data_IF_538424609467
#
_entry.id   IF_538424609467
#
_cell.length_a   1.000
_cell.length_b   1.000
_cell.length_c   1.000
_cell.angle_alpha   90.00
_cell.angle_beta   90.00
_cell.angle_gamma   90.00
#
_symmetry.space_group_name_H-M   'P 1'
#
loop_
_entity.id
_entity.type
_entity.pdbx_description
1 polymer ?
#
# COMPACT_ATOMS: atom_id res chain seq x y z
N UNK A 1 10.22 -13.45 19.57
CA UNK A 1 9.69 -13.14 21.05
C UNK A 1 9.37 -11.57 21.42
N UNK A 2 10.61 -10.49 20.64
CA UNK A 2 10.60 -9.36 21.01
C UNK A 2 9.75 -8.59 20.14
N UNK A 3 9.25 -9.35 19.26
CA UNK A 3 8.72 -8.76 17.72
C UNK A 3 7.53 -8.95 17.75
N UNK A 4 6.84 -9.79 18.66
CA UNK A 4 5.07 -9.67 19.56
C UNK A 4 4.94 -8.55 19.82
N UNK A 5 5.47 -7.85 20.96
CA UNK A 5 5.31 -6.46 21.51
C UNK A 5 4.89 -5.22 20.63
N UNK A 6 5.78 -5.10 19.24
CA UNK A 6 5.49 -4.52 18.56
C UNK A 6 3.79 -4.37 17.52
N UNK A 7 3.62 -5.92 17.65
CA UNK A 7 2.38 -6.11 16.62
C UNK A 7 0.96 -5.36 16.30
N UNK A 8 0.69 -4.99 17.72
CA UNK A 8 -0.68 -4.10 18.13
C UNK A 8 -0.25 -2.69 17.48
N UNK A 9 1.20 -2.29 17.55
CA UNK A 9 1.67 -0.82 16.87
C UNK A 9 1.85 -0.89 15.37
N UNK A 10 2.28 -2.18 15.09
CA UNK A 10 2.47 -1.86 13.42
C UNK A 10 1.08 -2.30 12.71
N UNK A 11 -0.38 -2.98 13.34
CA UNK A 11 -1.39 -3.09 13.15
C UNK A 11 -1.83 -1.44 12.83
N UNK A 12 -2.13 -1.16 13.95
CA UNK A 12 -2.55 0.58 13.89
C UNK A 12 -2.03 1.50 12.65
N UNK A 13 -0.91 2.03 12.53
CA UNK A 13 0.02 2.28 11.81
C UNK A 13 -0.48 1.70 10.22
N UNK A 14 -0.28 0.93 9.58
CA UNK A 14 -0.29 0.06 8.54
C UNK A 14 -1.81 -0.10 8.29
N UNK A 15 -2.98 -0.47 8.89
CA UNK A 15 -4.37 -0.33 9.15
C UNK A 15 -4.89 0.92 8.35
N UNK A 16 -3.87 2.46 9.26
CA UNK A 16 -4.86 3.82 9.08
C UNK A 16 -4.03 3.94 8.23
N UNK A 17 -2.57 3.46 8.11
CA UNK A 17 -2.37 4.34 6.32
C UNK A 17 -2.85 4.06 5.25
N UNK A 18 -3.23 2.04 5.22
CA UNK A 18 -4.08 1.74 4.22
C UNK A 18 -5.29 2.26 3.81
N UNK A 19 -6.11 2.94 5.20
CA UNK A 19 -7.86 3.20 4.82
C UNK A 19 -7.34 4.50 4.38
N UNK A 20 -6.75 4.98 5.15
CA UNK A 20 -6.24 6.88 4.44
C UNK A 20 -6.01 7.21 3.39
N UNK A 21 -5.23 5.85 2.64
CA UNK A 21 -5.03 5.96 1.44
C UNK A 21 -5.64 5.24 0.59
N UNK A 22 -6.97 4.55 0.89
CA UNK A 22 -8.02 4.62 0.69
C UNK A 22 -9.20 5.39 0.08
N UNK A 23 -9.74 5.87 1.50
CA UNK A 23 -10.41 6.97 1.67
C UNK A 23 -10.34 8.59 0.56
N UNK A 24 -8.61 8.90 0.36
CA UNK A 24 -8.46 9.73 0.03
C UNK A 24 -8.56 9.58 -2.05
N UNK A 25 -8.25 7.99 -2.23
CA UNK A 25 -8.68 7.61 -3.35
C UNK A 25 -10.25 7.44 -4.25
N UNK A 26 -10.96 7.21 -3.09
CA UNK A 26 -12.17 7.07 -3.27
C UNK A 26 -13.09 7.67 -3.93
N UNK A 27 -13.10 9.27 -3.52
CA UNK A 27 -13.67 10.23 -3.74
C UNK A 27 -13.80 10.56 -5.55
N UNK A 28 -12.40 10.53 -6.47
CA UNK A 28 -11.78 10.72 -7.46
C UNK A 28 -11.21 9.72 -7.99
N UNK A 29 -12.11 8.33 -8.50
CA UNK A 29 -10.92 7.19 -8.79
C UNK A 29 -11.03 7.70 -10.41
N UNK A 30 -11.64 8.61 -10.88
CA UNK A 30 -11.23 8.93 -12.38
C UNK A 30 -9.77 10.10 -12.57
N UNK A 31 -9.42 10.74 -11.45
CA UNK A 31 -8.38 11.52 -11.56
C UNK A 31 -7.43 10.77 -11.29
N UNK A 32 -7.90 9.92 -10.25
CA UNK A 32 -6.27 8.46 -9.79
C UNK A 32 -6.27 7.16 -11.01
N UNK A 33 -7.07 7.40 -11.64
CA UNK A 33 -6.63 6.31 -12.94
C UNK A 33 -6.03 7.73 -14.07
N UNK A 34 -6.37 8.73 -13.90
CA UNK A 34 -5.04 9.68 -14.80
C UNK A 34 -3.71 9.73 -14.22
N UNK A 35 -3.80 9.66 -13.18
CA UNK A 35 -2.80 9.56 -11.79
C UNK A 35 -1.98 8.18 -12.80
N UNK A 36 -2.67 7.10 -12.20
CA UNK A 36 -1.85 5.78 -13.14
C UNK A 36 -1.40 6.04 -14.29
N UNK A 37 -2.42 6.21 -15.20
CA UNK A 37 -2.03 6.71 -17.11
C UNK A 37 -0.77 7.33 -16.61
N UNK A 38 -0.20 7.79 -16.35
CA UNK A 38 0.59 8.95 -16.21
C UNK A 38 2.01 8.56 -16.30
N UNK A 39 2.42 7.22 -15.24
CA UNK A 39 3.38 6.75 -15.34
C UNK A 39 3.88 5.54 -16.32
N UNK A 40 2.99 5.40 -17.33
CA UNK A 40 2.92 5.28 -18.65
C UNK A 40 3.51 3.33 -18.61
N UNK A 41 3.25 3.14 -17.81
CA UNK A 41 3.98 1.44 -17.48
C UNK A 41 2.86 0.36 -17.82
N UNK A 42 1.45 0.55 -17.65
CA UNK A 42 0.32 -0.16 -18.32
C UNK A 42 -0.11 0.27 -19.49
N UNK A 43 -0.56 -1.26 -19.94
CA UNK A 43 -1.39 -0.76 -21.15
C UNK A 43 -2.98 0.15 -20.98
N UNK A 44 -3.18 0.55 -21.83
CA UNK A 44 -4.44 1.97 -21.15
C UNK A 44 -5.77 1.15 -20.78
N UNK A 45 -5.99 -0.22 -21.15
CA UNK A 45 -7.00 -1.15 -21.33
C UNK A 45 -7.02 -1.48 -19.70
N UNK A 46 -5.56 -1.59 -19.19
CA UNK A 46 -5.65 -2.33 -17.94
C UNK A 46 -5.54 -0.99 -17.07
N UNK A 47 -5.40 0.01 -17.49
CA UNK A 47 -5.32 1.41 -16.58
C UNK A 47 -6.55 1.46 -15.39
N UNK A 48 -7.74 1.53 -15.99
CA UNK A 48 -8.58 2.02 -15.13
C UNK A 48 -9.73 0.71 -14.09
N UNK A 49 -9.15 -0.44 -15.02
CA UNK A 49 -9.46 -1.37 -13.95
C UNK A 49 -8.80 -2.07 -12.58
N UNK A 50 -7.40 -1.40 -13.02
CA UNK A 50 -6.30 -1.12 -11.64
C UNK A 50 -6.36 -0.29 -10.48
N UNK A 51 -7.01 0.78 -11.49
CA UNK A 51 -6.99 2.11 -10.57
C UNK A 51 -8.49 2.24 -9.43
N UNK A 52 -9.66 1.64 -10.38
CA UNK A 52 -10.47 1.59 -9.82
C UNK A 52 -10.57 0.18 -8.86
N UNK A 53 -9.69 -0.59 -9.02
CA UNK A 53 -9.70 -2.20 -8.00
C UNK A 53 -8.77 -1.38 -6.71
N UNK A 54 -7.84 -1.15 -6.87
CA UNK A 54 -7.07 -0.78 -6.23
C UNK A 54 -7.68 -0.15 -4.51
N UNK A 55 -8.16 0.88 -4.74
CA UNK A 55 -8.48 1.28 -3.69
C UNK A 55 -9.48 0.65 -2.88
N UNK A 56 -10.13 -0.71 -3.12
CA UNK A 56 -11.28 -0.68 -2.57
C UNK A 56 -10.56 -2.33 -1.70
N UNK A 57 -9.41 -2.50 -2.78
CA UNK A 57 -8.84 -3.52 -1.63
C UNK A 57 -7.76 -2.76 -0.72
N UNK A 58 -7.22 -1.62 -0.83
CA UNK A 58 -6.54 -1.19 -0.07
C UNK A 58 -7.78 -1.01 1.65
N UNK A 59 -8.55 -0.65 1.28
CA UNK A 59 -10.03 -0.31 2.37
C UNK A 59 -10.06 -1.77 3.01
N UNK A 60 -10.07 -2.87 2.21
CA UNK A 60 -10.85 -4.24 3.06
C UNK A 60 -9.13 -4.72 3.43
N UNK A 61 -8.14 -4.00 3.45
CA UNK A 61 -7.11 -5.22 3.84
C UNK A 61 -6.67 -3.91 4.79
N UNK A 62 -6.91 -2.47 5.10
CA UNK A 62 -6.54 -2.34 5.91
C UNK A 62 -7.67 -2.24 7.35
N UNK A 63 -9.05 -2.57 6.86
CA UNK A 63 -9.90 -3.03 7.97
C UNK A 63 -9.57 -4.39 8.46
N UNK A 64 -9.23 -5.66 7.89
CA UNK A 64 -8.33 -6.68 8.57
C UNK A 64 -7.25 -6.52 9.43
N UNK A 65 -6.42 -5.74 8.83
CA UNK A 65 -5.08 -5.41 9.54
C UNK A 65 -5.39 -4.44 10.88
N UNK A 66 -6.31 -3.38 10.47
CA UNK A 66 -7.27 -2.91 11.72
C UNK A 66 -7.59 -3.96 13.22
N UNK A 67 -8.75 -4.53 12.55
CA UNK A 67 -9.82 -5.43 13.11
C UNK A 67 -8.87 -6.76 13.69
N UNK A 68 -7.67 -7.55 12.65
CA UNK A 68 -7.16 -8.35 13.43
C UNK A 68 -7.68 -9.80 12.75
N UNK A 69 -8.62 -9.44 12.10
CA UNK A 69 -9.49 -10.60 10.84
C UNK A 69 -8.70 -10.91 10.55
N UNK A 70 -8.38 -12.31 9.99
CA UNK A 70 -7.46 -12.96 8.84
C UNK A 70 -6.38 -11.86 8.38
N UNK A 71 -5.28 -11.51 10.13
CA UNK A 71 -4.26 -10.74 10.06
C UNK A 71 -3.35 -11.19 8.93
N UNK A 72 -2.55 -12.69 8.99
CA UNK A 72 -1.39 -13.06 8.14
C UNK A 72 -2.33 -12.93 6.46
N UNK A 73 -3.60 -13.41 6.37
CA UNK A 73 -3.65 -12.81 4.70
C UNK A 73 -3.55 -11.33 4.64
N UNK A 74 -4.61 -10.79 5.36
CA UNK A 74 -4.20 -9.21 4.43
C UNK A 74 -3.14 -8.75 4.95
N UNK A 75 -1.70 -9.11 5.89
CA UNK A 75 -0.31 -8.35 5.43
C UNK A 75 0.23 -9.30 4.22
N UNK A 76 -0.37 -10.28 3.87
CA UNK A 76 0.48 -10.70 3.09
C UNK A 76 -0.32 -10.40 1.93
N UNK A 77 -1.07 -9.67 1.53
CA UNK A 77 -1.91 -8.78 0.51
C UNK A 77 -1.65 -7.37 0.63
N UNK A 78 -1.16 -6.89 1.63
CA UNK A 78 -0.76 -5.08 1.81
C UNK A 78 0.84 -5.06 1.38
N UNK A 79 1.55 -6.00 1.79
CA UNK A 79 3.11 -6.48 0.96
C UNK A 79 2.98 -7.08 -0.34
N UNK A 80 2.15 -7.68 -0.78
CA UNK A 80 1.83 -7.63 -2.52
C UNK A 80 1.99 -6.12 -3.03
N UNK A 81 0.84 -5.17 -2.59
CA UNK A 81 0.34 -3.83 -2.70
C UNK A 81 1.80 -2.89 -2.70
N UNK A 82 2.12 -2.93 -1.20
CA UNK A 82 3.81 -2.43 -1.33
C UNK A 82 4.70 -2.53 -2.29
N UNK A 83 4.83 -4.25 -2.43
CA UNK A 83 6.15 -4.49 -3.24
C UNK A 83 5.42 -3.95 -4.80
N UNK A 84 4.38 -4.33 -5.22
CA UNK A 84 3.52 -3.64 -6.81
C UNK A 84 4.27 -2.36 -6.74
N UNK A 85 3.66 -1.34 -5.71
CA UNK A 85 3.69 0.22 -6.05
C UNK A 85 4.92 0.53 -6.28
N UNK A 86 6.03 -0.18 -5.21
CA UNK A 86 7.04 -0.02 -5.05
C UNK A 86 7.54 -0.03 -6.59
N UNK A 87 7.95 -0.75 -6.87
CA UNK A 87 8.34 -1.64 -8.09
C UNK A 87 7.90 -0.48 -9.59
N UNK A 88 6.91 0.22 -8.90
CA UNK A 88 6.13 0.89 -10.43
C UNK A 88 7.02 2.43 -9.96
N UNK A 89 7.02 2.40 -9.05
CA UNK A 89 7.53 3.68 -8.65
C UNK A 89 9.54 3.54 -8.99
N UNK A 90 9.92 2.99 -8.90
CA UNK A 90 11.59 2.39 -9.04
C UNK A 90 11.52 2.16 -10.42
N UNK A 91 11.34 2.03 -11.41
CA UNK A 91 10.99 1.85 -12.92
C UNK A 91 10.49 3.17 -13.01
N UNK A 92 9.82 3.70 -12.74
CA UNK A 92 9.51 4.90 -13.19
C UNK A 92 10.46 5.81 -12.91
N UNK A 93 11.41 5.89 -11.31
CA UNK A 93 11.92 6.95 -11.13
C UNK A 93 13.87 6.49 -12.74
N UNK A 94 13.63 4.83 -12.67
CA UNK A 94 14.57 4.53 -13.42
C UNK A 94 14.77 5.29 -14.56
N UNK A 95 13.40 5.20 -15.71
CA UNK A 95 12.82 5.85 -16.58
C UNK A 95 13.19 7.19 -16.97
N UNK A 96 13.16 8.08 -15.34
CA UNK A 96 12.76 9.42 -15.16
C UNK A 96 11.97 10.08 -15.85
N UNK A 97 10.65 9.12 -15.45
CA UNK A 97 9.73 9.84 -15.71
C UNK A 97 9.38 10.39 -14.45
N UNK A 98 8.67 12.00 -15.58
CA UNK A 98 8.45 13.37 -14.70
C UNK A 98 6.89 12.96 -14.16
N UNK A 99 6.18 12.23 -13.16
CA UNK A 99 5.26 12.21 -12.88
C UNK A 99 4.72 13.38 -11.98
N UNK A 100 3.91 14.65 -11.69
CA UNK A 100 3.22 15.00 -10.87
C UNK A 100 2.25 14.55 -9.92
N UNK A 101 1.78 13.40 -10.23
CA UNK A 101 1.25 12.95 -9.30
C UNK A 101 1.62 11.24 -8.88
N UNK A 102 2.23 10.87 -7.91
CA UNK A 102 2.54 9.81 -7.52
C UNK A 102 1.16 8.47 -7.01
N UNK A 103 -0.14 9.21 -7.09
CA UNK A 103 -1.25 8.62 -6.96
C UNK A 103 -1.32 7.55 -5.39
N UNK A 104 -0.46 7.81 -4.95
CA UNK A 104 -0.36 7.03 -3.27
C UNK A 104 -1.39 7.85 -2.46
N UNK A 105 -1.95 8.83 -2.76
CA UNK A 105 -2.99 9.88 -1.54
C UNK A 105 -4.09 10.07 -3.04
N UNK A 106 -4.64 9.57 -3.67
CA UNK A 106 -5.50 10.20 -4.85
C UNK A 106 -5.11 11.27 -5.36
N UNK A 107 -5.67 12.11 -5.59
CA UNK A 107 -5.94 13.74 -6.52
C UNK A 107 -6.05 14.93 -5.08
N UNK A 108 -6.01 14.13 -4.01
CA UNK A 108 -6.29 15.45 -2.74
C UNK A 108 -5.56 15.56 -2.33
N UNK A 109 -4.23 14.89 -2.51
CA UNK A 109 -2.69 15.23 -1.74
C UNK A 109 -1.98 14.72 -3.15
N UNK A 110 -1.67 15.61 -4.13
CA UNK A 110 -0.98 15.78 -5.19
C UNK A 110 0.77 15.74 -4.67
N UNK A 111 1.27 14.60 -4.70
CA UNK A 111 2.81 14.50 -4.56
C UNK A 111 3.51 14.09 -5.84
N UNK A 112 4.50 14.43 -5.84
CA UNK A 112 5.68 14.31 -7.16
C UNK A 112 5.97 12.89 -7.20
N UNK A 113 6.50 12.44 -8.00
CA UNK A 113 7.48 11.18 -8.20
C UNK A 113 9.03 11.45 -7.64
N UNK A 114 9.31 11.42 -6.44
CA UNK A 114 10.74 11.29 -6.20
C UNK A 114 11.28 9.90 -5.54
N UNK A 115 13.01 10.00 -5.24
CA UNK A 115 13.45 9.17 -4.19
C UNK A 115 12.92 8.65 -2.99
N UNK A 116 12.43 9.84 -2.33
CA UNK A 116 11.53 10.29 -1.09
C UNK A 116 10.50 9.41 -0.89
N UNK A 117 9.93 9.22 -2.09
CA UNK A 117 8.49 8.27 -1.99
C UNK A 117 8.85 6.94 -2.23
N UNK A 118 10.26 6.69 -2.74
CA UNK A 118 10.68 5.43 -3.17
C UNK A 118 11.46 4.68 -1.53
N UNK A 119 11.95 5.34 -0.52
CA UNK A 119 12.07 5.09 0.51
C UNK A 119 11.43 4.87 1.48
N UNK A 120 10.41 6.32 1.47
CA UNK A 120 8.81 5.97 1.90
C UNK A 120 8.35 4.67 1.84
N UNK A 121 7.97 4.19 0.12
CA UNK A 121 7.20 3.06 0.18
C UNK A 121 7.57 1.93 0.58
N UNK A 122 9.03 1.52 0.61
CA UNK A 122 10.45 0.91 1.21
C UNK A 122 10.34 0.59 2.69
N UNK A 123 10.60 1.51 3.93
CA UNK A 123 9.87 1.36 4.76
C UNK A 123 8.55 0.78 4.71
N UNK A 124 7.18 0.90 4.18
CA UNK A 124 6.30 0.42 4.67
C UNK A 124 6.31 -1.06 4.03
N UNK A 125 7.27 -1.18 3.05
CA UNK A 125 7.10 -2.37 2.72
C UNK A 125 7.93 -3.34 3.82
N UNK A 126 8.69 -2.78 4.69
CA UNK A 126 9.66 -3.42 5.51
C UNK A 126 8.66 -3.99 6.92
N UNK A 127 7.71 -2.62 7.62
CA UNK A 127 6.89 -2.80 8.25
C UNK A 127 5.77 -3.63 7.79
N UNK A 128 5.28 -4.09 6.79
CA UNK A 128 4.42 -5.42 6.64
C UNK A 128 5.19 -6.38 6.93
N UNK A 129 6.41 -6.51 6.30
CA UNK A 129 7.32 -8.19 6.73
C UNK A 129 7.46 -8.35 8.58
N UNK A 130 7.67 -7.39 8.69
CA UNK A 130 7.91 -7.32 10.04
C UNK A 130 6.56 -7.74 10.63
N UNK A 131 5.73 -7.24 10.24
CA UNK A 131 3.64 -7.14 10.73
C UNK A 131 3.77 -8.87 10.38
N UNK A 132 4.04 -9.43 9.39
CA UNK A 132 3.80 -11.00 8.78
C UNK A 132 4.62 -11.63 9.94
N UNK A 133 5.97 -12.03 10.09
CA UNK A 133 6.74 -12.63 11.28
C UNK A 133 6.10 -12.33 12.70
N UNK A 134 6.05 -11.17 13.22
CA UNK A 134 5.38 -10.84 14.41
C UNK A 134 3.82 -11.49 14.71
N UNK A 135 2.99 -12.03 13.62
CA UNK A 135 1.89 -12.53 12.86
C UNK A 135 2.26 -14.08 13.33
N UNK A 136 2.95 -14.75 12.96
CA UNK A 136 3.56 -15.61 12.59
C UNK A 136 4.17 -16.07 14.40
N UNK A 137 4.54 -15.78 15.01
CA UNK A 137 5.01 -15.64 16.06
C UNK A 137 3.87 -16.20 17.04
N UNK A 138 2.98 -15.28 17.00
CA UNK A 138 2.11 -15.16 17.73
C UNK A 138 0.98 -16.42 17.13
N UNK A 139 0.70 -16.81 16.47
CA UNK A 139 -0.36 -18.28 16.38
C UNK A 139 0.72 -19.32 16.33
N UNK A 140 2.54 -19.21 16.51
CA UNK A 140 2.91 -20.54 17.07
C UNK A 140 2.98 -20.41 18.16
N UNK A 141 2.79 -19.64 19.12
CA UNK A 141 2.83 -19.35 20.89
C UNK A 141 1.01 -19.53 21.31
N UNK A 142 0.05 -19.67 20.36
CA UNK A 142 -1.83 -19.83 20.77
C UNK A 142 -2.16 -18.57 20.98
N UNK A 143 -2.06 -17.17 20.50
CA UNK A 143 -2.68 -16.43 21.17
C UNK A 143 -3.34 -15.68 20.03
N UNK A 144 -2.81 -16.03 19.11
CA UNK A 144 -4.71 -15.84 17.90
C UNK A 144 -4.04 -17.13 16.81
#
# INVERSE_FOLDING_TARGET
MALVYFVPGLRIILGLLFIGSSVLKLPDLNGFSAAVASFNLFPRWAVKPIAYTIPFVEFIVGWWVLSGKSLLYAAYTGLVIMLVTTLVIFIALLLKRKVKNCGCYGTVIVVPLTWNKFVENIIWTILFVLLIFGTKDLMLLGII
#
